data_IF_667174717277
#
_entry.id   IF_667174717277
#
_cell.length_a   1.000
_cell.length_b   1.000
_cell.length_c   1.000
_cell.angle_alpha   90.00
_cell.angle_beta   90.00
_cell.angle_gamma   90.00
#
_symmetry.space_group_name_H-M   'P 1'
#
loop_
_entity.id
_entity.type
_entity.pdbx_description
1 polymer ?
#
# COMPACT_ATOMS: atom_id res chain seq x y z
N UNK A 1 -14.99 -7.41 15.12
CA UNK A 1 -15.68 -7.07 13.50
C UNK A 1 -15.75 -6.34 12.79
N UNK A 2 -15.46 -6.67 11.41
CA UNK A 2 -15.83 -4.99 10.47
C UNK A 2 -17.29 -4.89 10.15
N UNK A 3 -17.54 -3.95 9.21
CA UNK A 3 -19.14 -3.75 8.99
C UNK A 3 -18.71 -3.26 7.51
N UNK A 4 -19.44 -3.86 6.11
CA UNK A 4 -19.09 -3.35 5.12
C UNK A 4 -20.48 -3.67 4.12
N UNK A 5 -21.30 -2.67 4.13
CA UNK A 5 -22.36 -2.58 3.45
C UNK A 5 -22.28 -1.35 1.86
N UNK A 6 -22.80 -1.57 1.13
CA UNK A 6 -22.97 -0.51 0.45
C UNK A 6 -23.22 -1.30 -1.00
N UNK A 7 -24.29 -0.95 -1.77
CA UNK A 7 -25.17 -1.31 -3.05
C UNK A 7 -23.92 -1.78 -4.39
N UNK A 8 -22.79 -1.27 -4.35
CA UNK A 8 -21.54 -1.99 -5.11
C UNK A 8 -20.61 -1.89 -4.38
N UNK A 9 -19.60 -2.85 -3.96
CA UNK A 9 -18.56 -2.75 -3.20
C UNK A 9 -17.47 -4.06 -4.23
N UNK A 10 -16.49 -2.97 -4.39
CA UNK A 10 -15.23 -3.86 -4.92
C UNK A 10 -13.82 -4.14 -4.63
N UNK A 11 -13.33 -4.72 -4.36
CA UNK A 11 -11.55 -4.97 -3.45
C UNK A 11 -10.49 -5.58 -4.23
N UNK A 12 -9.64 -4.83 -4.52
CA UNK A 12 -8.42 -5.15 -5.06
C UNK A 12 -7.90 -6.55 -4.49
N UNK A 13 -6.62 -6.43 -5.13
CA UNK A 13 -5.97 -7.92 -4.74
C UNK A 13 -4.91 -7.33 -3.69
N UNK A 14 -5.12 -8.13 -2.13
CA UNK A 14 -4.50 -7.89 -1.50
C UNK A 14 -4.53 -6.47 -0.55
N UNK A 15 -5.66 -6.01 -0.64
CA UNK A 15 -6.40 -5.56 0.10
C UNK A 15 -6.36 -5.60 1.35
N UNK A 16 -6.92 -4.78 2.79
CA UNK A 16 -6.77 -5.42 4.07
C UNK A 16 -7.67 -4.24 4.37
N UNK A 17 -9.14 -4.59 5.31
CA UNK A 17 -9.96 -4.08 6.58
C UNK A 17 -9.55 -4.34 7.41
N UNK A 18 -8.80 -3.96 8.32
CA UNK A 18 -8.85 -4.29 10.20
C UNK A 18 -10.49 -4.09 10.52
N UNK A 19 -10.15 -4.54 12.25
CA UNK A 19 -10.81 -4.43 12.74
C UNK A 19 -11.51 -3.07 13.02
N UNK A 20 -13.39 -3.23 13.49
CA UNK A 20 -13.95 -2.33 13.81
C UNK A 20 -14.29 -1.20 12.91
N UNK A 21 -13.91 -1.45 11.85
CA UNK A 21 -13.94 -0.61 9.95
C UNK A 21 -15.91 -0.77 10.11
N UNK A 22 -16.27 0.27 9.85
CA UNK A 22 -17.49 0.44 9.73
C UNK A 22 -17.77 1.11 7.90
N UNK A 23 -18.01 0.54 6.92
CA UNK A 23 -18.61 1.27 6.12
C UNK A 23 -20.05 0.73 5.91
N UNK A 24 -20.11 2.01 5.61
CA UNK A 24 -22.01 2.27 5.22
C UNK A 24 -23.20 3.50 5.45
N UNK A 25 -24.00 3.53 5.23
CA UNK A 25 -24.84 4.43 5.32
C UNK A 25 -25.98 4.30 4.81
N UNK A 26 -27.19 5.61 4.34
CA UNK A 26 -27.64 5.88 3.69
C UNK A 26 -27.35 5.03 2.30
N UNK A 27 -28.47 3.95 1.10
CA UNK A 27 -28.33 3.30 0.08
C UNK A 27 -28.81 4.12 -1.16
N UNK A 28 -28.31 4.54 -2.16
CA UNK A 28 -28.49 5.29 -3.19
C UNK A 28 -28.63 4.43 -4.57
N UNK A 29 -28.96 4.38 -5.67
CA UNK A 29 -28.38 3.40 -6.97
C UNK A 29 -27.11 3.47 -7.21
N UNK A 30 -26.13 4.45 -7.16
CA UNK A 30 -25.05 5.13 -7.37
C UNK A 30 -23.88 4.92 -6.33
N UNK A 31 -25.09 4.47 -5.03
CA UNK A 31 -23.53 3.88 -3.93
C UNK A 31 -22.54 3.48 -4.11
N UNK A 32 -21.55 3.41 -4.11
CA UNK A 32 -20.28 2.70 -4.42
C UNK A 32 -18.89 2.62 -3.67
N UNK A 33 -18.64 1.69 -3.14
CA UNK A 33 -17.67 1.49 -1.99
C UNK A 33 -16.42 0.76 -3.15
N UNK A 34 -15.46 1.47 -3.45
CA UNK A 34 -14.03 0.81 -4.89
C UNK A 34 -12.63 1.05 -3.21
N UNK A 35 -11.97 -0.55 -3.20
CA UNK A 35 -11.05 -0.15 -2.58
C UNK A 35 -9.70 -0.76 -3.26
N UNK A 36 -8.93 -0.25 -3.80
CA UNK A 36 -8.14 -0.56 -5.11
C UNK A 36 -7.04 -1.60 -3.86
N UNK A 37 -5.90 -2.04 -5.09
CA UNK A 37 -5.03 -3.28 -4.56
C UNK A 37 -4.20 -2.55 -3.93
N UNK A 38 -4.01 -3.44 -2.34
CA UNK A 38 -2.51 -3.59 -1.60
C UNK A 38 -2.66 -1.97 -0.54
N UNK A 39 -4.03 -1.63 -0.82
CA UNK A 39 -4.88 -0.65 0.35
C UNK A 39 -4.83 -0.99 1.99
N UNK A 40 -4.66 -0.18 2.54
CA UNK A 40 -5.21 -0.84 4.18
C UNK A 40 -6.34 0.48 4.60
N UNK A 41 -7.27 -0.48 5.24
CA UNK A 41 -7.77 0.58 6.09
C UNK A 41 -7.95 0.21 7.66
N UNK A 42 -7.38 0.94 8.44
CA UNK A 42 -6.93 0.18 9.56
C UNK A 42 -8.27 1.04 10.62
N UNK A 43 -8.21 0.62 12.15
CA UNK A 43 -9.45 0.32 13.20
C UNK A 43 -10.09 1.31 13.27
N UNK A 44 -11.10 1.23 13.48
CA UNK A 44 -12.09 1.98 14.24
C UNK A 44 -12.13 3.20 12.75
N UNK A 45 -11.90 2.89 11.63
CA UNK A 45 -12.57 3.94 10.94
C UNK A 45 -13.67 3.86 10.30
N UNK A 46 -14.75 4.58 9.67
CA UNK A 46 -15.96 4.98 10.03
C UNK A 46 -16.09 5.61 7.77
N UNK A 47 -16.73 4.82 6.90
CA UNK A 47 -16.90 5.19 5.63
C UNK A 47 -18.39 5.29 5.20
N UNK A 48 -18.81 6.59 5.05
CA UNK A 48 -19.98 6.64 4.56
C UNK A 48 -19.83 6.89 2.44
N UNK A 49 -20.28 5.75 2.16
CA UNK A 49 -20.45 5.54 0.48
C UNK A 49 -21.99 5.74 -0.12
N UNK A 50 -22.86 6.40 0.62
CA UNK A 50 -24.04 7.13 -0.37
C UNK A 50 -23.89 7.67 -1.42
N UNK A 51 -22.93 8.71 -1.51
CA UNK A 51 -22.42 8.58 -2.67
C UNK A 51 -20.63 8.05 -3.18
N UNK A 52 -20.52 7.82 -4.29
CA UNK A 52 -18.84 7.13 -4.49
C UNK A 52 -17.99 7.23 -3.69
N UNK A 53 -17.72 6.65 -2.98
CA UNK A 53 -16.27 6.71 -2.15
C UNK A 53 -15.38 5.45 -3.25
N UNK A 54 -14.18 6.25 -3.62
CA UNK A 54 -13.02 5.69 -4.51
C UNK A 54 -11.58 5.68 -3.69
N UNK A 55 -11.37 4.67 -3.37
CA UNK A 55 -9.79 4.36 -2.90
C UNK A 55 -8.88 3.90 -3.74
N UNK A 56 -7.68 5.06 -4.30
CA UNK A 56 -6.97 3.95 -5.44
C UNK A 56 -5.82 2.97 -5.03
N UNK A 57 -5.13 2.64 -5.74
CA UNK A 57 -4.57 1.62 -5.38
C UNK A 57 -2.92 1.97 -4.56
N UNK A 58 -2.68 0.79 -3.45
CA UNK A 58 -1.50 1.65 -2.89
C UNK A 58 -1.81 2.40 -1.87
N UNK A 59 -3.23 2.69 -1.97
CA UNK A 59 -3.57 3.83 -0.28
C UNK A 59 -3.69 3.21 0.96
N UNK A 60 -3.13 3.92 2.00
CA UNK A 60 -3.80 3.67 3.63
C UNK A 60 -4.56 4.60 4.69
N UNK A 61 -5.20 4.17 4.96
CA UNK A 61 -6.23 5.08 5.72
C UNK A 61 -6.00 4.64 7.03
N UNK A 62 -5.83 5.51 7.68
CA UNK A 62 -5.26 5.35 9.30
C UNK A 62 -6.79 4.83 9.93
N UNK A 63 -6.51 4.51 11.17
CA UNK A 63 -7.51 4.40 12.36
C UNK A 63 -8.10 5.38 13.02
N UNK A 64 -9.41 5.87 12.91
CA UNK A 64 -10.50 6.86 13.24
C UNK A 64 -10.77 7.24 12.24
N UNK A 65 -10.06 7.36 11.22
CA UNK A 65 -10.74 8.33 10.02
C UNK A 65 -12.04 8.09 9.91
N UNK A 66 -12.58 9.42 9.15
CA UNK A 66 -14.11 9.73 9.08
C UNK A 66 -14.14 10.16 7.32
N UNK A 67 -14.56 9.42 6.49
CA UNK A 67 -15.11 9.57 5.17
C UNK A 67 -16.53 9.48 5.20
N UNK A 68 -16.95 10.98 5.17
CA UNK A 68 -18.40 11.62 4.31
C UNK A 68 -18.73 11.80 2.70
N UNK A 69 -19.67 11.42 2.21
CA UNK A 69 -20.41 12.11 0.74
C UNK A 69 -21.70 12.81 1.30
N UNK A 70 -21.96 12.67 1.98
CA UNK A 70 -23.41 13.88 2.44
C UNK A 70 -22.92 14.77 3.60
N UNK A 71 -23.92 16.19 3.70
CA UNK A 71 -23.49 16.73 4.97
C UNK A 71 -25.44 17.42 4.93
N UNK A 72 -25.83 16.55 5.77
CA UNK A 72 -27.41 17.37 6.16
C UNK A 72 -27.68 16.64 7.10
N UNK A 73 -28.71 17.87 7.33
CA UNK A 73 -29.42 17.81 8.83
C UNK A 73 -30.33 18.58 8.99
N UNK A 74 -30.29 19.79 8.44
CA UNK A 74 -31.26 21.53 8.83
C UNK A 74 -31.80 21.17 7.15
N UNK A 75 -32.80 21.67 7.38
CA UNK A 75 -33.84 21.86 6.30
C UNK A 75 -33.42 22.97 5.10
N UNK A 76 -33.19 22.46 4.00
CA UNK A 76 -33.09 22.89 2.67
C UNK A 76 -34.12 23.45 2.32
N UNK A 77 -35.25 23.75 2.78
CA UNK A 77 -36.26 24.31 2.51
C UNK A 77 -35.99 26.05 3.22
N UNK A 78 -35.02 25.85 4.36
CA UNK A 78 -35.16 27.29 5.42
C UNK A 78 -33.85 28.01 5.02
N UNK A 79 -33.02 27.13 3.70
CA UNK A 79 -32.23 27.92 3.04
C UNK A 79 -30.32 27.54 3.87
N UNK A 80 -30.65 25.85 4.50
CA UNK A 80 -29.26 25.94 4.93
C UNK A 80 -28.72 24.72 3.51
N UNK A 81 -27.44 24.55 3.89
CA UNK A 81 -26.99 23.82 2.72
C UNK A 81 -27.05 22.29 2.72
N UNK A 82 -26.92 21.71 1.49
CA UNK A 82 -27.14 19.99 1.52
C UNK A 82 -25.82 19.75 0.30
N UNK A 83 -25.50 18.93 1.14
CA UNK A 83 -24.36 18.23 -0.17
C UNK A 83 -24.30 16.47 -0.15
N UNK A 84 -24.32 16.16 -1.47
CA UNK A 84 -24.31 14.61 -1.84
C UNK A 84 -22.92 14.65 -2.84
N UNK A 85 -21.99 14.28 -2.74
CA UNK A 85 -20.88 14.22 -3.31
C UNK A 85 -19.57 12.63 -3.42
N UNK A 86 -19.43 12.77 -4.30
CA UNK A 86 -18.57 11.46 -4.17
C UNK A 86 -17.20 12.40 -3.66
N UNK A 87 -16.09 10.83 -3.24
CA UNK A 87 -14.76 11.05 -2.32
C UNK A 87 -14.12 10.35 -3.23
N UNK A 88 -12.58 11.09 -4.03
CA UNK A 88 -11.56 10.27 -4.35
C UNK A 88 -10.43 10.51 -4.16
N UNK A 89 -9.52 9.32 -3.56
CA UNK A 89 -8.22 8.95 -3.05
C UNK A 89 -7.62 8.78 -3.96
N UNK A 90 -6.93 9.24 -4.48
CA UNK A 90 -5.77 8.76 -5.39
C UNK A 90 -4.93 7.95 -5.18
N UNK A 91 -3.89 6.81 -5.95
CA UNK A 91 -3.04 6.13 -5.47
C UNK A 91 -1.45 6.40 -4.66
N UNK A 92 -1.81 5.58 -3.68
CA UNK A 92 -0.51 5.91 -2.75
C UNK A 92 -0.68 7.34 -2.20
N UNK A 93 -2.11 7.51 -1.42
CA UNK A 93 -2.77 8.62 -0.63
C UNK A 93 -2.36 7.69 0.95
N UNK A 94 -2.05 8.87 1.97
CA UNK A 94 -1.97 8.28 3.05
C UNK A 94 -2.83 9.27 4.14
N UNK A 95 -3.51 8.54 4.55
CA UNK A 95 -4.79 9.30 5.66
C UNK A 95 -3.88 8.79 6.74
N UNK A 96 -3.24 9.62 7.54
CA UNK A 96 -2.77 9.03 8.83
C UNK A 96 -4.08 8.75 9.96
N UNK A 97 -3.98 9.07 11.38
CA UNK A 97 -5.28 8.87 12.37
C UNK A 97 -6.08 9.89 12.13
N UNK A 98 -7.22 9.94 12.47
CA UNK A 98 -7.92 10.45 13.21
C UNK A 98 -8.52 12.15 12.18
N UNK A 99 -8.00 11.56 10.51
CA UNK A 99 -8.39 12.39 9.30
C UNK A 99 -9.56 12.47 9.00
N UNK A 100 -10.17 13.63 8.71
CA UNK A 100 -11.81 13.79 8.11
C UNK A 100 -11.84 13.82 7.03
N UNK A 101 -12.80 13.42 6.02
CA UNK A 101 -12.80 13.77 4.35
C UNK A 101 -14.04 14.28 4.52
N UNK A 102 -14.54 15.42 3.65
CA UNK A 102 -15.56 15.80 3.42
C UNK A 102 -16.35 15.45 2.43
N UNK A 103 -17.70 15.65 1.67
CA UNK A 103 -18.04 15.62 0.59
C UNK A 103 -17.45 16.44 -0.50
N UNK A 104 -17.16 15.47 -1.46
CA UNK A 104 -16.54 16.53 -3.08
C UNK A 104 -15.15 16.31 -2.90
N UNK A 105 -14.61 15.55 -1.78
CA UNK A 105 -13.06 15.88 -1.62
C UNK A 105 -13.12 15.00 -2.61
N UNK A 106 -11.56 15.08 -3.20
CA UNK A 106 -10.53 14.74 -3.99
C UNK A 106 -9.15 14.62 -3.67
N UNK A 107 -8.42 13.81 -3.59
CA UNK A 107 -6.82 13.61 -3.22
C UNK A 107 -6.19 12.91 -4.15
N UNK A 108 -5.30 13.72 -4.88
CA UNK A 108 -4.56 13.24 -5.63
C UNK A 108 -3.15 12.21 -5.32
N UNK A 109 -2.76 11.95 -6.38
CA UNK A 109 -1.71 10.81 -6.33
C UNK A 109 -0.69 10.80 -5.28
N UNK A 110 -0.09 10.10 -4.50
CA UNK A 110 1.22 10.43 -3.89
C UNK A 110 1.14 11.30 -2.42
N UNK A 111 0.01 12.15 -2.41
CA UNK A 111 -0.28 13.19 -0.96
C UNK A 111 -0.18 12.49 0.29
N UNK A 112 0.12 12.63 1.34
CA UNK A 112 -0.07 12.73 2.57
C UNK A 112 -1.13 14.10 3.33
N UNK A 113 -2.62 13.55 3.84
CA UNK A 113 -2.94 14.24 4.93
C UNK A 113 -2.18 14.38 6.07
N UNK A 114 -2.02 15.27 7.07
CA UNK A 114 -1.24 15.24 8.55
C UNK A 114 -2.41 14.75 9.37
N UNK A 115 -2.18 13.75 9.98
CA UNK A 115 -3.26 13.48 11.55
C UNK A 115 -4.08 14.25 12.04
N UNK A 116 -5.38 13.95 12.34
CA UNK A 116 -6.29 14.86 12.96
C UNK A 116 -6.90 16.59 12.00
N UNK A 117 -6.44 16.09 10.49
CA UNK A 117 -6.92 17.39 9.47
C UNK A 117 -8.07 17.03 9.18
N UNK A 118 -9.10 18.08 8.63
CA UNK A 118 -10.02 17.93 8.42
C UNK A 118 -9.78 18.53 6.52
N UNK A 119 -10.18 17.65 5.70
CA UNK A 119 -9.95 17.97 4.10
C UNK A 119 -11.25 18.04 3.60
N UNK A 120 -11.30 19.58 2.47
CA UNK A 120 -12.37 19.46 1.74
C UNK A 120 -11.84 19.91 0.38
N UNK A 121 -12.79 19.76 -0.91
CA UNK A 121 -12.24 20.09 -2.47
C UNK A 121 -11.22 19.20 -2.58
N UNK A 122 -10.48 20.06 -3.20
CA UNK A 122 -9.23 19.29 -4.11
C UNK A 122 -7.87 19.48 -3.24
N UNK A 123 -7.08 18.57 -3.02
CA UNK A 123 -5.95 18.78 -2.63
C UNK A 123 -4.71 17.90 -3.84
N UNK A 124 -3.83 18.79 -4.68
CA UNK A 124 -3.16 18.36 -5.65
C UNK A 124 -2.49 16.88 -5.34
N UNK A 125 -1.82 16.17 -6.27
CA UNK A 125 -1.06 15.14 -6.05
C UNK A 125 0.74 14.91 -5.36
N UNK A 126 1.29 14.02 -4.89
CA UNK A 126 2.41 14.86 -4.04
C UNK A 126 2.47 15.98 -3.64
N UNK A 127 1.80 16.09 -2.24
CA UNK A 127 2.22 17.31 -1.42
C UNK A 127 1.95 16.58 -0.20
N UNK A 128 2.12 17.49 1.07
CA UNK A 128 2.25 17.32 2.17
C UNK A 128 0.72 18.23 2.67
N UNK A 129 -0.39 17.67 3.47
CA UNK A 129 -1.20 18.94 3.63
C UNK A 129 -1.98 18.68 5.16
N UNK A 130 -1.94 19.69 5.98
CA UNK A 130 -2.23 19.41 7.57
C UNK A 130 -2.98 20.67 7.95
N UNK A 131 -3.99 20.20 9.17
CA UNK A 131 -4.61 21.36 9.36
C UNK A 131 -6.04 21.37 9.51
N UNK A 132 -7.08 22.21 10.39
CA UNK A 132 -8.42 22.02 9.97
C UNK A 132 -8.80 23.79 9.61
N UNK A 133 -9.69 23.83 8.12
CA UNK A 133 -9.16 23.10 7.01
C UNK A 133 -7.63 22.83 6.40
N UNK A 134 -7.88 21.63 5.83
CA UNK A 134 -6.07 21.10 5.50
C UNK A 134 -5.79 21.92 4.37
N UNK A 135 -4.88 22.54 4.37
CA UNK A 135 -3.84 23.43 3.81
C UNK A 135 -2.54 22.39 3.31
N UNK A 136 -2.40 22.51 1.95
CA UNK A 136 -0.90 21.96 1.66
C UNK A 136 0.57 23.07 1.77
N UNK A 137 1.42 22.16 2.52
CA UNK A 137 2.32 22.83 3.35
C UNK A 137 3.81 22.61 3.02
N UNK A 138 4.17 21.19 1.92
CA UNK A 138 5.11 21.21 1.02
C UNK A 138 4.34 20.03 -0.32
N UNK A 139 5.17 20.22 -1.16
CA UNK A 139 4.88 19.72 -2.51
C UNK A 139 6.49 19.00 -3.09
N UNK A 140 6.25 18.80 -3.84
CA UNK A 140 7.02 18.17 -4.84
C UNK A 140 8.12 19.29 -5.88
N UNK A 141 9.25 19.12 -5.84
CA UNK A 141 9.85 17.86 -5.45
C UNK A 141 10.87 17.67 -4.05
N UNK A 142 9.96 18.57 -3.19
CA UNK A 142 10.73 18.41 -1.59
C UNK A 142 9.91 17.07 -1.00
N UNK A 143 8.69 17.38 -1.13
CA UNK A 143 7.54 16.11 -0.85
C UNK A 143 7.03 15.30 -1.83
N UNK A 144 7.58 13.88 -2.47
CA UNK A 144 8.26 13.41 -1.54
C UNK A 144 9.95 13.32 -2.27
N UNK A 145 10.67 13.60 -1.21
CA UNK A 145 12.01 13.85 -1.65
C UNK A 145 12.29 12.45 -2.64
N UNK A 146 13.30 13.10 -3.89
CA UNK A 146 13.65 11.90 -4.44
C UNK A 146 15.15 11.30 -3.99
N UNK A 147 15.18 10.02 -3.42
CA UNK A 147 16.17 9.60 -3.17
C UNK A 147 17.26 9.24 -4.40
N UNK A 148 18.80 9.25 -3.82
CA UNK A 148 19.48 8.35 -5.15
C UNK A 148 19.84 7.31 -5.00
N UNK A 149 20.41 6.87 -5.97
CA UNK A 149 20.35 5.15 -5.94
C UNK A 149 21.11 4.38 -4.48
N UNK A 150 22.09 5.00 -4.54
CA UNK A 150 22.95 4.92 -2.74
C UNK A 150 22.36 5.11 -2.17
N UNK A 151 21.13 5.89 -1.74
CA UNK A 151 20.60 5.81 -0.61
C UNK A 151 19.27 5.28 -0.72
N UNK A 152 18.54 4.80 -1.90
CA UNK A 152 17.57 3.53 -2.12
C UNK A 152 18.73 1.87 -1.41
N UNK A 153 20.08 1.56 -2.48
CA UNK A 153 20.48 0.65 -2.11
C UNK A 153 20.75 0.13 -0.65
N UNK A 154 21.03 2.05 0.27
CA UNK A 154 21.50 2.06 1.90
C UNK A 154 20.10 1.32 2.77
N UNK A 155 19.34 2.02 1.65
CA UNK A 155 17.96 1.26 2.83
C UNK A 155 17.69 0.16 2.12
N UNK A 156 17.88 -0.37 1.24
CA UNK A 156 17.63 -2.04 0.99
C UNK A 156 18.62 -2.99 1.91
N UNK A 157 19.37 -2.83 2.27
CA UNK A 157 20.53 -3.06 2.95
C UNK A 157 19.53 -3.46 4.56
N UNK A 158 19.38 -1.59 5.12
CA UNK A 158 18.86 -1.66 6.22
C UNK A 158 17.49 -2.32 6.50
N UNK A 159 16.52 -2.68 5.60
CA UNK A 159 15.19 -3.46 5.32
C UNK A 159 15.70 -5.22 5.51
N UNK A 160 16.65 -5.20 4.80
CA UNK A 160 17.05 -7.07 4.84
C UNK A 160 17.52 -6.71 5.82
N UNK A 161 18.88 -6.50 6.60
CA UNK A 161 19.22 -6.48 8.11
C UNK A 161 18.12 -6.97 9.57
N UNK A 162 17.15 -5.76 9.25
CA UNK A 162 15.96 -5.94 10.14
C UNK A 162 15.33 -6.81 9.73
N UNK A 163 14.83 -7.59 8.69
CA UNK A 163 13.94 -8.85 8.35
C UNK A 163 15.00 -10.01 8.72
N UNK A 164 16.25 -9.87 8.54
CA UNK A 164 17.31 -11.38 9.21
C UNK A 164 16.58 -11.31 10.63
N UNK A 165 17.06 -10.06 11.74
CA UNK A 165 16.53 -10.31 12.79
C UNK A 165 14.88 -10.51 12.77
N UNK A 166 14.00 -9.87 12.37
CA UNK A 166 12.72 -10.35 12.59
C UNK A 166 12.58 -12.29 12.27
N UNK A 167 12.98 -12.62 11.22
CA UNK A 167 12.56 -13.71 11.07
C UNK A 167 13.52 -14.55 12.37
N UNK A 168 14.68 -14.67 12.64
CA UNK A 168 15.48 -14.84 13.65
C UNK A 168 14.66 -15.42 14.82
N UNK A 169 14.12 -13.90 15.52
CA UNK A 169 13.39 -14.31 16.90
C UNK A 169 12.17 -15.11 16.27
N UNK A 170 11.32 -15.24 14.90
CA UNK A 170 10.36 -16.11 14.75
C UNK A 170 11.15 -17.21 14.53
N UNK A 171 12.76 -17.51 14.89
CA UNK A 171 13.12 -19.20 14.80
C UNK A 171 13.41 -19.90 14.04
N UNK A 172 14.02 -18.65 12.87
CA UNK A 172 14.43 -19.04 11.42
C UNK A 172 16.05 -19.04 11.61
N UNK A 173 16.61 -20.18 11.54
CA UNK A 173 18.79 -19.91 11.45
C UNK A 173 18.84 -19.37 9.72
N UNK A 174 19.44 -18.35 9.75
CA UNK A 174 20.36 -17.81 8.55
C UNK A 174 21.40 -18.18 9.09
N UNK A 175 21.91 -18.80 7.41
CA UNK A 175 23.39 -18.88 6.54
C UNK A 175 23.61 -18.10 5.93
N UNK A 176 25.15 -17.93 5.47
CA UNK A 176 25.34 -16.77 3.98
C UNK A 176 26.48 -18.31 3.57
N UNK A 177 26.14 -18.58 2.17
CA UNK A 177 26.41 -19.03 0.91
C UNK A 177 26.61 -18.54 0.13
N UNK A 178 27.68 -17.60 0.13
CA UNK A 178 27.56 -16.62 -1.51
C UNK A 178 27.12 -17.50 -2.77
N UNK A 179 26.51 -16.97 -3.52
CA UNK A 179 25.66 -15.63 -3.41
C UNK A 179 24.55 -15.83 -2.57
N UNK A 180 23.81 -16.99 -2.36
CA UNK A 180 22.59 -17.60 -1.35
C UNK A 180 22.69 -16.68 -0.29
N UNK A 181 21.78 -16.39 0.57
CA UNK A 181 21.58 -16.14 1.88
C UNK A 181 20.14 -17.91 1.87
N UNK A 182 20.52 -18.16 3.36
CA UNK A 182 19.21 -19.46 3.23
C UNK A 182 19.17 -18.84 4.45
N UNK A 183 17.85 -19.55 4.68
CA UNK A 183 16.37 -19.50 5.69
C UNK A 183 16.40 -20.55 5.89
N UNK A 184 16.06 -21.08 7.25
CA UNK A 184 15.98 -21.78 7.85
C UNK A 184 14.71 -22.75 8.57
N UNK A 185 14.29 -23.00 8.68
CA UNK A 185 12.95 -23.33 9.87
C UNK A 185 12.39 -24.82 9.90
N UNK A 186 12.56 -25.07 10.78
CA UNK A 186 12.22 -26.59 10.78
C UNK A 186 11.90 -27.76 10.18
N UNK A 187 13.67 -28.09 9.51
CA UNK A 187 13.91 -28.49 8.48
C UNK A 187 14.06 -28.23 7.67
N UNK A 188 13.45 -27.36 7.14
CA UNK A 188 13.00 -26.90 5.51
C UNK A 188 13.88 -25.57 5.35
N UNK A 189 14.24 -25.45 4.05
CA UNK A 189 15.41 -24.06 3.99
C UNK A 189 14.81 -23.78 2.52
N UNK A 190 15.19 -22.40 2.33
CA UNK A 190 14.54 -21.40 1.56
C UNK A 190 15.88 -20.84 1.07
N UNK A 191 16.49 -20.67 0.00
CA UNK A 191 17.35 -19.60 -0.76
C UNK A 191 16.80 -18.29 -0.99
N UNK A 192 17.53 -17.26 -0.60
CA UNK A 192 17.18 -15.70 -1.35
C UNK A 192 18.54 -15.64 -2.04
N UNK A 193 18.66 -15.25 -3.79
CA UNK A 193 19.65 -14.37 -4.24
C UNK A 193 19.45 -12.90 -4.41
N UNK A 194 20.08 -12.52 -3.62
CA UNK A 194 19.91 -10.87 -3.72
C UNK A 194 20.57 -9.89 -4.41
N UNK A 195 20.46 -9.63 -5.72
CA UNK A 195 21.06 -9.07 -6.74
C UNK A 195 21.74 -7.57 -6.46
N UNK A 196 21.18 -6.82 -5.14
CA UNK A 196 21.82 -4.97 -5.65
C UNK A 196 20.97 -4.85 -6.58
N UNK A 197 21.65 -3.75 -7.83
CA UNK A 197 21.26 -3.41 -8.95
C UNK A 197 22.27 -4.53 -10.38
N UNK A 198 22.75 -5.30 -9.89
CA UNK A 198 23.20 -6.69 -10.85
C UNK A 198 22.39 -7.08 -11.51
N UNK A 199 22.22 -7.49 -12.95
CA UNK A 199 21.91 -7.93 -13.73
C UNK A 199 22.46 -8.86 -14.84
N UNK A 200 22.57 -9.94 -15.36
CA UNK A 200 22.29 -11.00 -14.94
C UNK A 200 23.21 -11.70 -13.51
N UNK A 201 22.43 -12.43 -12.72
CA UNK A 201 22.44 -12.88 -11.85
C UNK A 201 24.19 -13.46 -11.93
N UNK A 202 25.09 -14.15 -10.79
CA UNK A 202 26.18 -14.74 -10.86
C UNK A 202 26.09 -15.95 -10.85
N UNK A 203 24.84 -16.08 -10.46
CA UNK A 203 24.64 -17.87 -10.34
C UNK A 203 23.13 -17.89 -11.06
N UNK A 204 22.89 -18.74 -12.13
CA UNK A 204 21.47 -19.43 -12.14
C UNK A 204 20.50 -19.39 -10.82
N UNK A 205 19.09 -18.82 -11.18
CA UNK A 205 18.42 -19.22 -9.66
C UNK A 205 17.75 -20.65 -10.24
N UNK A 206 17.53 -21.82 -8.86
CA UNK A 206 16.10 -22.96 -9.13
C UNK A 206 15.31 -22.51 -9.35
N UNK A 207 14.40 -23.44 -9.29
CA UNK A 207 13.36 -23.50 -9.02
C UNK A 207 13.18 -23.74 -7.57
N UNK A 208 11.75 -22.70 -6.83
CA UNK A 208 11.50 -22.00 -5.69
C UNK A 208 12.55 -21.49 -5.12
N UNK A 209 13.85 -20.89 -5.51
CA UNK A 209 14.43 -19.88 -5.42
C UNK A 209 13.90 -18.87 -5.54
N UNK A 210 14.15 -17.79 -3.81
CA UNK A 210 13.53 -16.00 -4.12
C UNK A 210 14.64 -15.46 -4.80
N UNK A 211 14.82 -14.28 -5.39
CA UNK A 211 15.20 -13.50 -5.95
C UNK A 211 14.94 -11.99 -5.76
N UNK A 212 15.73 -11.03 -5.26
CA UNK A 212 16.07 -9.53 -4.87
C UNK A 212 16.48 -9.39 -5.86
N UNK A 213 15.54 -8.16 -5.99
CA UNK A 213 16.30 -7.29 -7.19
C UNK A 213 16.16 -5.60 -6.63
N UNK A 214 16.81 -4.83 -6.80
CA UNK A 214 16.91 -3.73 -6.06
C UNK A 214 16.72 -2.68 -7.50
N UNK A 215 17.10 -2.90 -8.92
CA UNK A 215 16.92 -2.64 -9.99
C UNK A 215 15.52 -3.32 -10.69
N UNK A 216 14.87 -2.17 -11.93
CA UNK A 216 13.85 -3.29 -12.33
C UNK A 216 14.17 -4.07 -13.39
N UNK A 217 13.65 -5.29 -13.36
CA UNK A 217 14.21 -6.26 -13.87
C UNK A 217 13.31 -6.20 -15.52
N UNK A 218 14.13 -6.56 -16.51
CA UNK A 218 12.82 -6.31 -17.73
C UNK A 218 12.38 -7.81 -18.27
N UNK A 219 11.77 -7.48 -18.66
CA UNK A 219 10.24 -8.75 -19.13
C UNK A 219 10.62 -10.05 -20.14
N UNK A 220 11.79 -10.17 -20.04
CA UNK A 220 12.72 -11.10 -20.35
C UNK A 220 13.23 -12.17 -19.23
N UNK A 221 13.85 -11.21 -18.43
CA UNK A 221 14.00 -11.56 -17.38
C UNK A 221 13.15 -12.14 -16.42
N UNK A 222 12.08 -11.49 -16.39
CA UNK A 222 10.63 -11.93 -15.34
C UNK A 222 10.01 -13.66 -16.25
N UNK A 223 10.04 -13.24 -17.12
CA UNK A 223 9.83 -14.59 -18.01
C UNK A 223 10.17 -15.67 -17.85
N UNK A 224 11.74 -15.46 -17.64
CA UNK A 224 12.73 -16.38 -17.68
C UNK A 224 12.72 -16.92 -16.37
N UNK A 225 12.58 -16.14 -15.26
CA UNK A 225 12.47 -16.39 -13.66
C UNK A 225 10.91 -17.29 -13.49
N UNK A 226 10.30 -17.21 -14.56
CA UNK A 226 8.83 -17.47 -14.43
C UNK A 226 8.74 -19.07 -15.10
N UNK A 227 9.32 -19.32 -15.70
CA UNK A 227 9.74 -20.25 -16.62
C UNK A 227 10.45 -21.55 -15.40
N UNK A 228 11.53 -20.75 -14.94
CA UNK A 228 12.23 -21.61 -13.99
C UNK A 228 11.78 -21.97 -12.97
N UNK A 229 10.50 -20.98 -12.58
CA UNK A 229 9.60 -21.45 -11.13
C UNK A 229 10.49 -20.85 -10.36
N UNK A 230 11.17 -19.41 -10.52
CA UNK A 230 11.94 -18.51 -9.14
C UNK A 230 11.28 -18.13 -9.10
N UNK A 231 10.69 -17.33 -7.67
CA UNK A 231 9.87 -16.81 -7.26
C UNK A 231 11.09 -15.09 -7.26
N UNK A 232 10.44 -14.28 -7.52
CA UNK A 232 11.12 -13.29 -7.58
C UNK A 232 10.25 -11.47 -6.43
N UNK A 233 11.07 -10.76 -6.12
CA UNK A 233 10.35 -9.19 -5.58
C UNK A 233 11.59 -8.67 -6.23
N UNK A 234 10.77 -7.72 -7.12
CA UNK A 234 11.49 -6.39 -7.79
C UNK A 234 11.06 -5.04 -7.39
N UNK A 235 11.97 -4.96 -6.45
CA UNK A 235 11.64 -3.30 -5.90
C UNK A 235 11.55 -2.26 -6.78
N UNK A 236 12.45 -2.53 -8.29
CA UNK A 236 12.69 -1.58 -9.26
C UNK A 236 11.53 -1.33 -10.00
N UNK A 237 11.09 -2.58 -10.42
CA UNK A 237 10.07 -2.94 -11.14
C UNK A 237 8.64 -2.37 -10.31
N UNK A 238 8.87 -2.88 -9.24
CA UNK A 238 7.53 -2.24 -8.04
C UNK A 238 6.49 -4.05 -8.24
N UNK A 239 7.19 -5.21 -8.80
CA UNK A 239 6.41 -5.95 -8.72
C UNK A 239 6.82 -7.72 -8.04
N UNK A 240 6.57 -8.52 -8.60
CA UNK A 240 6.63 -9.67 -7.24
C UNK A 240 6.11 -11.26 -8.22
N UNK A 241 6.46 -12.42 -7.92
CA UNK A 241 6.21 -13.23 -8.83
C UNK A 241 4.33 -13.62 -8.22
N UNK A 242 3.94 -13.97 -8.80
CA UNK A 242 2.42 -14.71 -8.75
C UNK A 242 2.55 -15.45 -7.14
N UNK A 243 2.91 -16.25 -7.62
CA UNK A 243 3.52 -17.28 -6.05
C UNK A 243 4.66 -17.38 -5.58
N UNK A 244 5.05 -17.24 -4.29
CA UNK A 244 5.61 -17.27 -3.82
C UNK A 244 5.93 -18.47 -2.55
N UNK A 245 7.45 -18.86 -2.37
CA UNK A 245 7.80 -19.47 -1.31
C UNK A 245 7.62 -18.71 0.10
N UNK A 246 7.07 -19.87 1.15
CA UNK A 246 7.06 -18.92 2.62
C UNK A 246 8.45 -18.09 2.83
N UNK A 247 9.46 -18.11 2.05
CA UNK A 247 10.67 -16.95 2.39
C UNK A 247 9.98 -15.66 1.21
N UNK A 248 9.62 -16.16 0.29
CA UNK A 248 9.18 -14.81 -0.69
C UNK A 248 7.52 -13.98 -0.35
N UNK A 249 7.05 -14.71 0.31
CA UNK A 249 5.76 -13.91 0.90
C UNK A 249 6.01 -13.26 2.49
N UNK A 250 6.86 -13.69 3.28
CA UNK A 250 7.08 -12.95 4.39
C UNK A 250 7.87 -11.69 4.09
N UNK A 251 9.04 -11.85 3.05
CA UNK A 251 9.82 -11.33 3.03
C UNK A 251 8.99 -10.10 2.01
N UNK A 252 7.83 -10.09 1.44
CA UNK A 252 6.97 -8.69 0.51
C UNK A 252 6.52 -8.57 1.34
N UNK A 253 5.69 -9.10 2.66
CA UNK A 253 4.80 -8.77 3.51
C UNK A 253 6.09 -7.61 4.88
N UNK A 254 6.79 -7.86 4.87
CA UNK A 254 8.27 -7.51 5.49
C UNK A 254 8.22 -5.79 4.92
N UNK A 255 9.03 -5.78 3.32
CA UNK A 255 9.14 -4.94 2.81
C UNK A 255 7.96 -3.70 2.77
N UNK A 256 6.59 -4.68 2.91
CA UNK A 256 5.64 -3.73 2.86
C UNK A 256 4.95 -2.52 4.32
N UNK A 257 6.44 -3.12 5.35
CA UNK A 257 6.31 -2.25 6.49
C UNK A 257 7.10 -0.88 6.27
N UNK A 258 7.64 -1.13 4.85
CA UNK A 258 8.61 0.38 4.80
C UNK A 258 7.93 0.64 3.55
N UNK A 259 6.46 0.61 3.40
CA UNK A 259 5.86 1.32 2.15
C UNK A 259 6.00 0.67 1.15
N UNK A 260 6.76 -0.09 0.77
CA UNK A 260 6.79 -0.54 -0.56
C UNK A 260 6.09 -2.17 -0.79
N UNK A 261 5.48 -1.51 -2.14
CA UNK A 261 4.16 -2.55 -2.09
C UNK A 261 4.50 -2.87 -3.86
N UNK A 262 4.38 -4.15 -3.95
CA UNK A 262 4.74 -5.09 -5.13
C UNK A 262 3.49 -5.64 -5.50
N UNK A 263 3.53 -5.34 -6.70
CA UNK A 263 1.86 -5.93 -7.56
C UNK A 263 2.57 -7.37 -8.05
N UNK A 264 1.62 -8.13 -8.05
CA UNK A 264 1.22 -8.98 -8.48
C UNK A 264 1.67 -9.54 -9.64
N UNK A 265 2.33 -10.37 -10.20
CA UNK A 265 2.44 -10.63 -11.75
C UNK A 265 1.24 -11.39 -12.17
N UNK A 266 0.78 -11.40 -13.08
CA UNK A 266 -0.48 -11.83 -13.76
C UNK A 266 -0.66 -13.18 -14.18
#
# INVERSE_FOLDING_TARGET
>A
MSYVSCETIEIGEDARIREQVYVGGPQLPESRFVLGSRTIILQLAFINPTKPVIIGDDTGIGGHCLIFTHGVWLSALDGYPVSYEPVTLGKSVWLPWRVSVMPGTTIGDGTVIGANSVVSGAIPPNCLAVGFPARVIRSAPEFPRRLSDNERAALVVTIMTEFDRYVQHGGVAISERAPFRLYTRRGKTWRLLWLGTTWPPPVAPERGDTVLSEAALAAEALAGLRERGVHWLDLGGRTRSREGSPLTEELALYVGRYGVRLTRDA
#
